data_IF_703629183813
#
_entry.id   IF_703629183813
#
_cell.length_a   1.000
_cell.length_b   1.000
_cell.length_c   1.000
_cell.angle_alpha   90.00
_cell.angle_beta   90.00
_cell.angle_gamma   90.00
#
_symmetry.space_group_name_H-M   'P 1'
#
loop_
_entity.id
_entity.type
_entity.pdbx_description
1 polymer ?
#
# COMPACT_ATOMS: atom_id res chain seq x y z
N UNK A 1 -7.81 -14.10 -29.20
CA UNK A 1 -8.03 -14.52 -28.27
C UNK A 1 -9.22 -14.23 -27.30
N UNK A 2 -9.89 -14.98 -26.31
CA UNK A 2 -11.40 -14.63 -26.35
C UNK A 2 -11.90 -13.73 -25.23
N UNK A 3 -12.67 -12.82 -25.22
CA UNK A 3 -13.77 -12.75 -24.28
C UNK A 3 -13.30 -11.59 -23.33
N UNK A 4 -13.22 -10.07 -23.23
CA UNK A 4 -13.78 -9.29 -22.60
C UNK A 4 -14.71 -9.96 -21.52
N UNK A 5 -15.19 -10.24 -20.45
CA UNK A 5 -16.02 -10.22 -19.62
C UNK A 5 -16.47 -9.17 -19.12
N UNK A 6 -17.65 -8.31 -19.33
CA UNK A 6 -17.77 -6.89 -19.01
C UNK A 6 -18.47 -7.15 -18.11
N UNK A 7 -19.21 -5.97 -17.18
CA UNK A 7 -19.80 -5.30 -15.98
C UNK A 7 -19.58 -5.53 -14.95
N UNK A 8 -19.55 -4.71 -14.10
CA UNK A 8 -20.51 -3.45 -13.83
C UNK A 8 -20.31 -1.82 -12.80
N UNK A 9 -21.28 -1.19 -13.49
CA UNK A 9 -21.08 0.46 -12.77
C UNK A 9 -20.64 1.32 -12.56
N UNK A 10 -20.72 2.33 -12.76
CA UNK A 10 -21.74 2.91 -12.18
C UNK A 10 -22.13 4.32 -12.94
N UNK A 11 -23.41 4.73 -12.74
CA UNK A 11 -24.01 5.95 -13.16
C UNK A 11 -23.44 7.53 -13.44
N UNK A 12 -24.15 8.09 -15.21
CA UNK A 12 -24.63 9.55 -15.25
C UNK A 12 -23.20 10.54 -14.97
N UNK A 13 -22.79 11.11 -15.73
CA UNK A 13 -22.04 12.25 -15.73
C UNK A 13 -23.57 13.40 -16.23
N UNK A 14 -23.35 13.79 -14.67
CA UNK A 14 -24.06 14.88 -14.45
C UNK A 14 -22.61 16.20 -14.89
N UNK A 15 -22.40 17.01 -16.03
CA UNK A 15 -21.30 18.59 -15.37
C UNK A 15 -22.05 19.27 -14.48
N UNK A 16 -20.82 19.54 -13.22
CA UNK A 16 -20.74 20.29 -12.42
C UNK A 16 -19.43 20.85 -12.76
N UNK A 17 -19.40 22.27 -12.96
CA UNK A 17 -18.13 22.92 -13.26
C UNK A 17 -17.52 23.17 -11.59
N UNK A 18 -16.36 22.59 -11.34
CA UNK A 18 -15.69 23.13 -10.42
C UNK A 18 -14.64 22.02 -10.24
N UNK A 19 -13.76 23.44 -10.20
CA UNK A 19 -11.89 23.20 -10.24
C UNK A 19 -12.22 21.78 -9.05
N UNK A 20 -11.63 20.94 -9.93
CA UNK A 20 -10.98 19.82 -8.77
C UNK A 20 -9.62 19.70 -8.65
N UNK A 21 -9.41 19.48 -7.19
CA UNK A 21 -7.74 19.54 -7.16
C UNK A 21 -6.78 18.45 -8.34
N UNK A 22 -6.35 18.17 -8.99
CA UNK A 22 -5.53 16.89 -9.20
C UNK A 22 -5.35 16.25 -8.47
N UNK A 23 -6.13 15.46 -8.59
CA UNK A 23 -5.65 14.33 -7.61
C UNK A 23 -4.79 13.80 -7.94
N UNK A 24 -3.93 14.16 -7.60
CA UNK A 24 -1.99 13.23 -7.41
C UNK A 24 -2.97 12.23 -7.16
N UNK A 25 -2.10 11.49 -8.22
CA UNK A 25 -2.02 9.92 -8.49
C UNK A 25 -1.21 9.65 -7.32
N UNK A 26 -1.81 9.39 -6.35
CA UNK A 26 -1.15 8.43 -4.89
C UNK A 26 -0.93 7.23 -5.47
N UNK A 27 0.39 7.26 -5.43
CA UNK A 27 0.93 5.19 -6.11
C UNK A 27 -0.01 4.75 -5.85
N UNK A 28 -0.87 3.60 -6.37
CA UNK A 28 -1.81 3.20 -5.83
C UNK A 28 -2.03 1.85 -5.05
N UNK A 29 -2.41 2.89 -4.19
CA UNK A 29 -2.43 2.30 -2.76
C UNK A 29 -2.69 0.89 -2.24
N UNK A 30 -2.57 0.16 -3.30
CA UNK A 30 -3.32 -1.58 -3.09
C UNK A 30 -2.31 -2.17 -2.41
N UNK A 31 -1.23 -2.48 -2.74
CA UNK A 31 -0.29 -3.32 -2.32
C UNK A 31 0.70 -2.92 -1.39
N UNK A 32 0.36 -1.83 -0.77
CA UNK A 32 0.81 -1.78 0.64
C UNK A 32 -0.21 -1.52 1.83
N UNK A 33 -1.13 -1.87 1.35
CA UNK A 33 -2.36 -1.78 2.41
C UNK A 33 -2.47 -2.98 3.05
N UNK A 34 -2.20 -4.16 3.32
CA UNK A 34 -2.04 -5.41 3.84
C UNK A 34 -0.36 -4.94 5.08
N UNK A 35 0.32 -4.70 4.74
CA UNK A 35 1.52 -4.26 5.51
C UNK A 35 1.00 -3.08 6.50
N UNK A 36 0.96 -1.69 6.19
CA UNK A 36 0.01 -0.59 6.97
C UNK A 36 -1.20 -1.41 8.10
N UNK A 37 -2.06 -2.48 6.97
CA UNK A 37 -3.18 -2.17 8.21
C UNK A 37 -2.39 -3.74 9.57
N UNK A 38 -1.77 -4.46 8.97
CA UNK A 38 -0.99 -5.37 10.05
C UNK A 38 -0.40 -5.42 11.12
N UNK A 39 0.42 -3.85 10.66
CA UNK A 39 0.94 -3.01 11.53
C UNK A 39 0.21 -2.05 12.10
N UNK A 40 -0.99 -1.47 12.27
CA UNK A 40 -2.00 -1.10 12.67
C UNK A 40 -2.59 -1.88 13.80
N UNK A 41 -2.83 -3.04 13.32
CA UNK A 41 -3.82 -3.85 13.90
C UNK A 41 -2.92 -4.42 14.84
N UNK A 42 -1.40 -4.10 14.85
CA UNK A 42 -0.88 -4.74 16.22
C UNK A 42 -0.58 -3.66 17.28
N UNK A 43 -0.83 -2.20 16.77
CA UNK A 43 -0.95 -0.88 17.41
C UNK A 43 0.69 -0.08 17.11
N UNK A 44 1.22 -0.21 16.65
CA UNK A 44 1.98 0.48 15.60
C UNK A 44 1.48 1.61 14.83
N UNK A 45 2.07 2.38 15.43
CA UNK A 45 1.63 4.55 14.82
C UNK A 45 2.18 3.87 13.22
N UNK A 46 1.28 3.72 11.93
CA UNK A 46 1.18 3.66 10.75
C UNK A 46 1.87 5.91 10.30
N UNK A 47 3.30 5.65 10.46
CA UNK A 47 3.54 7.42 10.21
C UNK A 47 3.98 7.11 8.25
N UNK A 48 4.45 8.40 8.06
CA UNK A 48 5.11 8.33 6.99
C UNK A 48 6.16 7.25 6.67
N UNK A 49 7.31 6.96 7.55
CA UNK A 49 7.94 5.74 7.59
C UNK A 49 7.65 4.66 7.40
N UNK A 50 6.36 4.56 7.96
CA UNK A 50 6.21 3.00 8.07
C UNK A 50 5.08 2.62 6.33
N UNK A 51 4.23 3.88 5.90
CA UNK A 51 4.34 4.04 4.78
C UNK A 51 5.25 3.56 3.33
N UNK A 52 6.09 4.68 4.14
CA UNK A 52 7.09 4.06 2.70
C UNK A 52 7.76 2.99 2.82
N UNK A 53 8.21 2.34 4.23
CA UNK A 53 8.81 1.17 4.30
C UNK A 53 7.99 -0.14 3.27
N UNK A 54 6.94 0.17 4.07
CA UNK A 54 5.60 -0.93 3.17
C UNK A 54 5.50 -0.74 1.68
N UNK A 55 5.79 0.58 1.26
CA UNK A 55 5.53 1.02 -0.47
C UNK A 55 7.06 0.14 -1.18
N UNK A 56 7.84 0.30 0.03
CA UNK A 56 9.23 -0.75 -0.70
C UNK A 56 8.48 -2.28 -0.50
N UNK A 57 8.23 -2.58 0.17
CA UNK A 57 8.08 -3.82 0.28
C UNK A 57 7.54 -4.51 -0.89
N UNK A 58 6.99 -3.60 -1.85
CA UNK A 58 6.28 -4.63 -2.96
C UNK A 58 7.17 -4.31 -4.14
N UNK A 59 8.25 -4.10 -4.19
CA UNK A 59 9.37 -4.08 -5.19
C UNK A 59 10.21 -5.39 -5.25
N UNK A 60 9.61 -6.41 -4.64
CA UNK A 60 9.96 -8.12 -4.58
C UNK A 60 10.99 -8.09 -3.68
N UNK A 61 11.81 -9.04 -3.71
CA UNK A 61 12.89 -9.48 -2.35
C UNK A 61 13.80 -8.46 -2.10
N UNK A 62 14.36 -7.46 -2.87
CA UNK A 62 15.14 -6.35 -2.55
C UNK A 62 14.30 -5.40 -2.02
N UNK A 63 12.90 -5.17 -2.63
CA UNK A 63 12.08 -3.97 -2.30
C UNK A 63 11.69 -4.81 -0.71
N UNK A 64 11.56 -6.17 -0.01
CA UNK A 64 11.38 -6.63 1.13
C UNK A 64 12.43 -6.32 2.27
N UNK A 65 13.79 -5.93 1.76
CA UNK A 65 14.90 -6.50 2.58
C UNK A 65 15.13 -4.64 2.86
N UNK A 66 14.48 -3.86 2.13
CA UNK A 66 14.32 -2.18 2.00
C UNK A 66 13.47 -2.31 3.24
N UNK A 67 12.43 -2.61 3.34
CA UNK A 67 10.98 -2.47 4.18
C UNK A 67 11.77 -3.02 5.25
N UNK A 68 11.77 -4.17 5.27
CA UNK A 68 12.60 -4.81 6.93
C UNK A 68 13.31 -3.59 7.71
N UNK A 69 14.42 -3.40 6.99
CA UNK A 69 15.47 -2.03 7.50
C UNK A 69 15.15 -1.22 7.91
N UNK A 70 13.83 -0.65 7.05
CA UNK A 70 13.42 0.55 7.38
C UNK A 70 12.42 0.61 8.85
N UNK A 71 11.69 -0.54 8.97
CA UNK A 71 10.89 -0.78 10.40
C UNK A 71 11.51 -0.83 11.50
N UNK A 72 12.72 -1.77 11.10
CA UNK A 72 13.57 -1.88 12.21
C UNK A 72 14.43 -0.85 12.44
N UNK A 73 15.04 0.28 12.11
CA UNK A 73 15.47 1.76 12.65
C UNK A 73 14.65 2.30 13.29
N UNK A 74 12.82 2.32 12.67
CA UNK A 74 12.08 3.36 13.53
C UNK A 74 11.44 2.18 15.00
N UNK A 75 11.89 1.05 15.11
CA UNK A 75 11.68 0.19 16.34
C UNK A 75 10.70 -0.85 16.82
N UNK A 76 10.23 -0.88 14.96
CA UNK A 76 9.38 -2.41 14.71
C UNK A 76 10.37 -3.33 15.02
N UNK A 77 9.34 -4.62 16.16
CA UNK A 77 10.12 -5.85 16.65
C UNK A 77 10.39 -6.70 15.12
N UNK A 78 11.56 -7.28 15.30
CA UNK A 78 12.24 -8.05 13.93
C UNK A 78 10.67 -8.86 13.42
N UNK A 79 10.23 -9.71 14.52
CA UNK A 79 9.02 -10.82 13.97
C UNK A 79 7.89 -10.15 13.03
N UNK A 80 7.93 -8.93 13.68
CA UNK A 80 7.09 -8.55 13.53
C UNK A 80 6.62 -7.21 11.79
N UNK A 81 8.16 -6.89 11.94
CA UNK A 81 8.61 -6.37 10.59
C UNK A 81 8.99 -7.39 9.70
N UNK A 82 9.11 -9.06 9.99
CA UNK A 82 9.49 -9.39 8.76
C UNK A 82 8.10 -9.84 8.26
N UNK A 83 6.92 -9.86 9.06
CA UNK A 83 6.21 -10.64 8.76
C UNK A 83 4.95 -9.38 7.97
N UNK A 84 4.95 -7.91 8.51
CA UNK A 84 4.63 -6.83 7.78
C UNK A 84 5.00 -6.60 6.51
N UNK A 85 6.37 -7.03 5.81
CA UNK A 85 7.44 -6.75 4.63
C UNK A 85 6.69 -8.08 3.68
N UNK A 86 6.62 -9.38 4.18
CA UNK A 86 6.19 -10.31 3.57
C UNK A 86 4.73 -10.24 3.05
N UNK A 87 4.25 -9.52 3.70
CA UNK A 87 2.27 -8.84 3.31
C UNK A 87 2.80 -7.96 2.51
N UNK A 88 3.31 -6.87 2.25
CA UNK A 88 3.42 -5.62 1.16
C UNK A 88 3.95 -6.84 0.12
N UNK A 89 4.59 -7.75 0.09
CA UNK A 89 5.48 -8.60 -1.04
C UNK A 89 4.42 -9.38 -2.12
N UNK A 90 3.57 -9.84 -1.07
CA UNK A 90 2.33 -10.89 -1.52
C UNK A 90 1.28 -9.72 -2.00
N UNK A 91 0.49 -8.88 -1.76
CA UNK A 91 -0.21 -7.88 -1.85
C UNK A 91 -0.20 -7.43 -3.53
#
# INVERSE_FOLDING_TARGET
MTKARRMMGILAATAAAGVLPVLAASPAQASYVDCTTYMSSLGYIVGPTVQDACSNGENGFIGEQVCFNLLIQVGVKWDDATEACSQARRG
#
